data_IF_893387941844
#
_entry.id   IF_893387941844
#
_cell.length_a   1.000
_cell.length_b   1.000
_cell.length_c   1.000
_cell.angle_alpha   90.00
_cell.angle_beta   90.00
_cell.angle_gamma   90.00
#
_symmetry.space_group_name_H-M   'P 1'
#
loop_
_entity.id
_entity.type
_entity.pdbx_description
1 polymer ?
#
# COMPACT_ATOMS: atom_id res chain seq x y z
N UNK A 1 -25.59 -6.71 1.48
CA UNK A 1 -24.26 -7.35 2.24
C UNK A 1 -24.68 -8.35 3.18
N UNK A 2 -24.82 -9.41 3.50
CA UNK A 2 -24.55 -10.13 4.62
C UNK A 2 -23.66 -10.32 5.26
N UNK A 3 -23.86 -10.94 6.57
CA UNK A 3 -22.49 -11.60 7.00
C UNK A 3 -21.53 -12.26 6.43
N UNK A 4 -21.95 -13.37 6.03
CA UNK A 4 -21.19 -14.38 5.04
C UNK A 4 -20.40 -13.60 3.92
N UNK A 5 -21.09 -13.29 3.26
CA UNK A 5 -20.69 -12.05 2.06
C UNK A 5 -19.42 -11.19 2.84
N UNK A 6 -19.65 -10.65 3.91
CA UNK A 6 -18.89 -9.60 4.69
C UNK A 6 -17.78 -10.52 4.91
N UNK A 7 -17.43 -11.86 5.38
CA UNK A 7 -16.52 -12.74 6.01
C UNK A 7 -15.73 -13.02 4.66
N UNK A 8 -16.52 -13.60 3.83
CA UNK A 8 -15.60 -13.69 2.01
C UNK A 8 -14.70 -12.53 1.72
N UNK A 9 -15.35 -11.84 1.86
CA UNK A 9 -14.92 -9.89 1.17
C UNK A 9 -13.62 -10.13 2.11
N UNK A 10 -14.20 -10.20 3.45
CA UNK A 10 -12.85 -9.97 4.04
C UNK A 10 -11.26 -11.27 4.11
N UNK A 11 -11.90 -11.96 3.99
CA UNK A 11 -11.45 -12.99 3.24
C UNK A 11 -10.52 -13.12 2.12
N UNK A 12 -11.12 -12.73 1.15
CA UNK A 12 -10.41 -12.00 -0.65
C UNK A 12 -9.85 -10.93 -0.06
N UNK A 13 -9.55 -9.65 0.78
CA UNK A 13 -8.42 -8.79 1.08
C UNK A 13 -7.38 -9.47 1.16
N UNK A 14 -7.48 -9.91 2.75
CA UNK A 14 -6.60 -11.04 3.49
C UNK A 14 -5.56 -11.79 2.34
N UNK A 15 -6.29 -12.57 1.99
CA UNK A 15 -5.82 -13.32 0.41
C UNK A 15 -4.87 -12.57 -0.29
N UNK A 16 -5.05 -11.51 -0.32
CA UNK A 16 -3.82 -10.76 -1.31
C UNK A 16 -2.75 -9.52 -0.71
N UNK A 17 -2.83 -10.13 0.70
CA UNK A 17 -2.06 -8.64 1.27
C UNK A 17 -0.69 -8.95 1.24
N UNK A 18 -0.33 -10.52 1.56
CA UNK A 18 0.89 -10.90 0.93
C UNK A 18 1.60 -10.35 -0.56
N UNK A 19 0.48 -10.57 -1.57
CA UNK A 19 1.08 -9.87 -2.96
C UNK A 19 1.09 -8.70 -2.69
N UNK A 20 0.38 -7.89 -2.11
CA UNK A 20 0.52 -6.61 -2.00
C UNK A 20 1.89 -6.25 -1.34
N UNK A 21 2.21 -6.63 -0.32
CA UNK A 21 3.35 -6.55 0.62
C UNK A 21 4.38 -6.63 -0.16
N UNK A 22 4.89 -8.04 -0.68
CA UNK A 22 5.29 -8.41 -1.67
C UNK A 22 6.27 -6.78 -2.93
N UNK A 23 5.17 -6.51 -3.34
CA UNK A 23 5.31 -5.93 -4.74
C UNK A 23 5.56 -4.12 -4.03
N UNK A 24 4.69 -3.96 -3.59
CA UNK A 24 5.41 -2.65 -2.30
C UNK A 24 6.78 -2.87 -1.98
N UNK A 25 7.36 -3.77 -1.38
CA UNK A 25 8.33 -4.22 -0.58
C UNK A 25 9.52 -4.27 -1.48
N UNK A 26 9.59 -5.34 -3.08
CA UNK A 26 9.63 -5.42 -4.13
C UNK A 26 10.24 -3.39 -4.49
N UNK A 27 9.25 -3.10 -4.96
CA UNK A 27 9.38 -1.44 -5.37
C UNK A 27 10.24 -0.70 -4.65
N UNK A 28 10.04 -0.70 -2.90
CA UNK A 28 11.06 -0.12 -2.34
C UNK A 28 11.93 -0.56 -2.47
N UNK A 29 12.84 -1.98 -2.47
CA UNK A 29 14.05 -2.03 -2.61
C UNK A 29 14.60 -1.96 -3.88
N UNK A 30 13.80 -2.25 -4.91
CA UNK A 30 14.25 -1.53 -6.13
C UNK A 30 14.41 -0.18 -6.21
N UNK A 31 13.88 0.71 -5.28
CA UNK A 31 14.08 2.05 -5.75
C UNK A 31 15.45 2.33 -4.62
N UNK A 32 15.76 1.91 -3.46
CA UNK A 32 16.64 2.11 -2.54
C UNK A 32 18.36 1.32 -3.45
N UNK A 33 18.32 0.32 -3.89
CA UNK A 33 19.28 -0.10 -4.69
C UNK A 33 19.87 0.77 -5.61
N UNK A 34 18.53 1.75 -6.82
CA UNK A 34 18.89 2.48 -7.55
C UNK A 34 19.55 3.88 -6.82
N UNK A 35 18.85 3.86 -5.58
CA UNK A 35 20.14 5.18 -5.18
C UNK A 35 21.01 5.32 -4.65
N UNK A 36 20.99 4.32 -3.59
CA UNK A 36 22.31 3.83 -3.07
C UNK A 36 23.26 2.87 -3.77
N UNK A 37 23.04 2.77 -5.18
CA UNK A 37 24.22 2.89 -6.48
C UNK A 37 24.83 4.05 -6.76
N UNK A 38 24.20 5.21 -6.74
CA UNK A 38 24.57 6.27 -7.11
C UNK A 38 24.88 7.33 -6.52
N UNK A 39 24.81 7.58 -5.09
CA UNK A 39 25.17 8.30 -3.94
C UNK A 39 25.85 7.65 -3.33
N UNK A 40 26.97 8.36 -2.32
CA UNK A 40 27.60 7.65 -1.42
C UNK A 40 26.16 8.06 -0.20
N UNK A 41 25.89 6.96 0.59
CA UNK A 41 24.99 7.36 2.03
C UNK A 41 25.15 7.07 2.77
N UNK A 42 25.63 7.02 4.34
CA UNK A 42 25.41 6.99 5.60
C UNK A 42 24.12 6.39 5.90
N UNK A 43 23.81 4.59 5.69
CA UNK A 43 22.83 4.40 7.03
C UNK A 43 22.55 4.67 7.98
N UNK A 44 21.34 5.36 8.71
CA UNK A 44 21.20 5.90 9.95
C UNK A 44 20.30 4.71 10.95
N UNK A 45 19.92 5.11 12.26
CA UNK A 45 19.04 4.44 12.24
C UNK A 45 17.59 5.00 12.11
N UNK A 46 17.76 6.54 11.91
CA UNK A 46 16.59 7.10 11.48
C UNK A 46 15.54 6.43 9.91
N UNK A 47 16.82 5.74 9.21
CA UNK A 47 16.35 5.40 8.19
C UNK A 47 15.53 4.36 7.96
N UNK A 48 16.03 2.93 8.85
CA UNK A 48 15.26 2.09 9.02
C UNK A 48 14.14 2.43 10.30
N UNK A 49 13.75 3.24 11.16
CA UNK A 49 12.62 3.62 11.63
C UNK A 49 11.99 4.36 10.60
N UNK A 50 11.90 4.73 9.70
CA UNK A 50 11.19 5.22 8.52
C UNK A 50 10.62 3.88 8.13
N UNK A 51 11.15 3.64 7.21
CA UNK A 51 10.96 1.96 6.58
C UNK A 51 9.87 1.09 7.37
N UNK A 52 10.20 1.03 8.74
CA UNK A 52 9.37 0.70 9.45
C UNK A 52 7.85 0.72 9.54
N UNK A 53 7.92 2.31 9.62
CA UNK A 53 6.55 3.19 9.74
C UNK A 53 6.01 3.16 8.24
N UNK A 54 6.45 3.38 7.53
CA UNK A 54 6.25 3.15 6.18
C UNK A 54 5.49 1.53 5.92
N UNK A 55 6.15 0.74 6.58
CA UNK A 55 5.33 -0.68 6.06
C UNK A 55 4.69 -0.37 6.74
N UNK A 56 4.76 -0.24 8.15
CA UNK A 56 2.88 0.21 9.17
C UNK A 56 2.11 0.78 7.95
N UNK A 57 2.02 1.92 7.58
CA UNK A 57 1.16 2.51 7.10
C UNK A 57 0.81 2.35 5.66
N UNK A 58 1.72 1.35 4.80
CA UNK A 58 1.31 0.95 3.63
C UNK A 58 0.20 -0.01 3.66
N UNK A 59 0.50 -0.73 5.22
CA UNK A 59 -0.35 -2.24 5.88
C UNK A 59 -2.01 -2.01 5.93
N UNK A 60 -1.86 -0.20 7.07
CA UNK A 60 -2.86 0.47 7.06
C UNK A 60 -4.16 1.02 5.48
N UNK A 61 -3.27 1.28 4.63
CA UNK A 61 -3.84 2.25 3.59
C UNK A 61 -4.27 1.40 2.88
N UNK A 62 -3.75 -0.56 2.70
CA UNK A 62 -4.14 -1.69 2.12
C UNK A 62 -5.77 -1.86 2.44
N UNK A 63 -6.13 -1.81 4.39
CA UNK A 63 -6.97 -1.64 4.63
C UNK A 63 -8.20 -1.02 4.44
N UNK A 64 -8.12 0.17 3.48
CA UNK A 64 -9.27 1.56 3.44
C UNK A 64 -10.15 0.60 2.15
N UNK A 65 -9.32 -0.42 1.46
CA UNK A 65 -10.09 -1.04 0.61
C UNK A 65 -11.31 -1.62 1.25
N UNK A 66 -11.39 -2.60 1.73
CA UNK A 66 -12.31 -3.19 2.54
C UNK A 66 -13.55 -2.42 3.69
N UNK A 67 -12.28 -0.92 3.71
CA UNK A 67 -13.40 -0.44 4.48
C UNK A 67 -14.41 0.60 3.72
N UNK A 68 -13.88 0.95 2.51
CA UNK A 68 -14.75 1.59 1.45
C UNK A 68 -15.98 1.19 1.19
N UNK A 69 -15.77 -0.24 0.79
CA UNK A 69 -16.99 -1.04 0.42
C UNK A 69 -18.08 -1.44 1.98
N UNK A 70 -17.26 -1.39 3.57
CA UNK A 70 -18.29 -1.42 4.42
C UNK A 70 -19.26 0.06 3.97
N UNK A 71 -18.14 0.94 4.56
CA UNK A 71 -19.15 2.38 3.90
C UNK A 71 -19.79 2.71 3.24
N UNK A 72 -19.71 1.76 1.93
CA UNK A 72 -21.04 1.69 0.81
C UNK A 72 -21.95 0.96 1.32
N UNK A 73 -21.97 0.01 1.94
CA UNK A 73 -22.84 -0.59 2.36
C UNK A 73 -23.56 -0.08 3.64
N UNK A 74 -22.76 0.15 4.50
CA UNK A 74 -23.48 0.75 6.02
C UNK A 74 -24.21 2.35 5.73
N UNK A 75 -23.67 2.88 5.06
CA UNK A 75 -24.04 4.51 5.22
C UNK A 75 -24.81 4.58 3.61
N UNK A 76 -24.56 4.09 2.63
CA UNK A 76 -24.98 4.42 1.20
C UNK A 76 -26.35 3.20 0.62
N UNK A 77 -26.19 2.33 1.55
CA UNK A 77 -26.93 1.07 1.15
C UNK A 77 -26.80 0.73 0.05
N UNK A 78 -25.51 0.63 -0.44
CA UNK A 78 -24.75 -0.15 -1.59
C UNK A 78 -25.46 0.72 -3.20
N UNK A 79 -26.13 2.04 -2.78
CA UNK A 79 -25.93 3.20 -3.93
C UNK A 79 -24.82 3.52 -4.87
N UNK A 80 -23.77 3.18 -4.24
CA UNK A 80 -21.87 3.51 -4.91
C UNK A 80 -22.13 2.14 -5.76
N UNK A 81 -22.76 1.03 -5.39
CA UNK A 81 -22.71 -0.05 -6.32
C UNK A 81 -20.92 -0.81 -6.63
N UNK A 82 -19.69 -0.84 -5.24
CA UNK A 82 -17.98 -0.83 -5.21
C UNK A 82 -18.37 -2.34 -5.25
N UNK A 83 -19.24 -3.03 -4.82
CA UNK A 83 -19.14 -4.58 -5.04
C UNK A 83 -18.33 -4.98 -6.19
N UNK A 84 -18.96 -4.55 -7.14
CA UNK A 84 -17.88 -5.33 -8.17
C UNK A 84 -16.84 -4.92 -8.60
N UNK A 85 -16.31 -3.95 -7.66
CA UNK A 85 -15.06 -3.01 -8.51
C UNK A 85 -13.51 -3.62 -7.07
N UNK A 86 -13.47 -4.39 -6.45
CA UNK A 86 -12.52 -5.11 -5.27
C UNK A 86 -11.53 -4.95 -6.16
N UNK A 87 -11.71 -5.81 -7.15
CA UNK A 87 -10.29 -6.21 -8.04
C UNK A 87 -9.47 -4.68 -8.61
N UNK A 88 -10.26 -3.95 -9.13
CA UNK A 88 -9.55 -2.80 -9.17
C UNK A 88 -9.15 -1.24 -8.49
N UNK A 89 -10.11 -1.44 -7.28
CA UNK A 89 -9.14 -0.96 -6.18
C UNK A 89 -8.10 -1.71 -5.57
N UNK A 90 -8.34 -2.91 -5.32
CA UNK A 90 -6.96 -3.71 -5.16
C UNK A 90 -5.56 -3.37 -5.77
N UNK A 91 -5.97 -3.55 -7.85
CA UNK A 91 -4.98 -3.01 -8.02
C UNK A 91 -4.56 -1.60 -8.45
N UNK A 92 -5.31 -1.00 -8.54
CA UNK A 92 -5.12 0.84 -8.51
C UNK A 92 -4.45 1.10 -6.68
N UNK A 93 -4.83 0.22 -5.98
CA UNK A 93 -4.03 0.81 -4.79
C UNK A 93 -2.66 -0.07 -4.66
N UNK A 94 -2.42 -0.98 -5.03
CA UNK A 94 -1.02 -1.79 -5.22
C UNK A 94 -0.13 -0.79 -6.24
N UNK A 95 -0.40 -0.24 -7.10
CA UNK A 95 0.25 0.58 -8.59
C UNK A 95 0.13 1.84 -7.69
N UNK A 96 -0.43 2.54 -7.07
CA UNK A 96 -0.54 3.57 -6.18
C UNK A 96 0.82 3.73 -4.97
N UNK A 97 0.37 2.67 -4.52
CA UNK A 97 1.47 2.36 -2.97
C UNK A 97 2.77 2.07 -3.59
N UNK A 98 3.09 1.45 -4.72
CA UNK A 98 4.41 1.06 -5.57
C UNK A 98 5.21 2.19 -6.05
N UNK A 99 4.24 3.02 -6.58
CA UNK A 99 4.73 4.31 -7.33
C UNK A 99 5.04 5.33 -6.03
N UNK A 100 4.38 5.23 -5.16
CA UNK A 100 4.23 6.05 -3.99
C UNK A 100 5.61 5.78 -3.40
N UNK A 101 5.67 4.89 -3.00
CA UNK A 101 6.79 3.97 -2.05
C UNK A 101 8.49 4.51 -2.98
N UNK A 102 8.07 4.17 -4.25
CA UNK A 102 9.44 4.11 -5.43
C UNK A 102 10.38 6.14 -5.28
N UNK A 103 8.51 6.42 -5.39
CA UNK A 103 8.63 8.23 -5.55
C UNK A 103 9.24 8.81 -3.86
N UNK A 104 9.09 8.08 -2.91
CA UNK A 104 9.24 8.58 -1.85
C UNK A 104 10.65 8.22 -1.49
N UNK A 105 11.50 7.34 -1.41
CA UNK A 105 12.51 6.99 -1.77
C UNK A 105 13.62 7.80 -2.31
N UNK A 106 12.83 8.03 -3.82
CA UNK A 106 13.50 9.06 -4.95
C UNK A 106 13.75 10.60 -4.71
N UNK A 107 12.90 10.87 -3.85
CA UNK A 107 12.68 12.20 -3.19
C UNK A 107 13.35 12.24 -1.63
N UNK A 108 13.47 11.49 -0.99
CA UNK A 108 14.24 11.39 0.05
C UNK A 108 15.95 11.30 -0.41
N UNK A 109 16.39 10.66 -1.50
CA UNK A 109 17.17 10.79 -1.55
C UNK A 109 17.99 12.13 -2.23
N UNK A 110 17.29 12.08 -3.20
CA UNK A 110 17.53 13.66 -3.92
C UNK A 110 17.36 14.82 -2.98
N UNK A 111 16.65 15.14 -1.75
CA UNK A 111 16.38 15.98 -0.67
C UNK A 111 17.66 16.22 0.12
N UNK A 112 18.56 14.88 0.09
CA UNK A 112 19.15 14.85 0.90
C UNK A 112 21.12 15.04 0.35
N UNK A 113 20.59 15.16 -0.99
CA UNK A 113 22.07 15.37 -1.96
C UNK A 113 22.57 17.11 -2.48
N UNK A 114 20.68 17.75 -1.92
CA UNK A 114 21.04 19.57 -2.11
C UNK A 114 20.86 20.04 -1.01
#
# INVERSE_FOLDING_TARGET
MTLDELKSNIKWWESKRWIYNALVGLSGAFALWDMLSQVTYYWTFSDTLGIIIWGIGANILYSLGILVKLFDWYYFKNKLGVEGYRMIFWILGTIFSCLYTFSSVFIYFIGSVF
#
